data_IF_651330326151
#
_entry.id   IF_651330326151
#
_cell.length_a   1.000
_cell.length_b   1.000
_cell.length_c   1.000
_cell.angle_alpha   90.00
_cell.angle_beta   90.00
_cell.angle_gamma   90.00
#
_symmetry.space_group_name_H-M   'P 1'
#
loop_
_entity.id
_entity.type
_entity.pdbx_description
1 polymer ?
#
# COMPACT_ATOMS: atom_id res chain seq x y z
N UNK A 1 57.38 -25.59 24.98
CA UNK A 1 57.01 -25.08 23.30
C UNK A 1 55.34 -25.07 23.53
N UNK A 2 54.25 -24.57 23.86
CA UNK A 2 52.64 -24.67 24.23
C UNK A 2 52.34 -23.77 22.35
N UNK A 3 52.03 -24.81 21.74
CA UNK A 3 51.23 -24.73 20.58
C UNK A 3 49.62 -24.08 20.70
N UNK A 4 49.97 -22.87 20.67
CA UNK A 4 48.41 -22.29 20.68
C UNK A 4 47.84 -22.64 19.57
N UNK A 5 46.37 -23.17 19.65
CA UNK A 5 45.47 -23.65 18.53
C UNK A 5 44.18 -22.54 18.07
N UNK A 6 44.83 -21.75 17.19
CA UNK A 6 43.51 -20.73 16.96
C UNK A 6 42.75 -21.41 16.18
N UNK A 7 41.25 -21.47 16.73
CA UNK A 7 40.02 -22.05 16.14
C UNK A 7 39.36 -20.32 15.98
N UNK A 8 39.54 -20.43 14.51
CA UNK A 8 38.79 -19.55 13.49
C UNK A 8 37.65 -19.98 13.49
N UNK A 9 36.31 -19.36 14.54
CA UNK A 9 35.31 -19.39 14.14
C UNK A 9 34.58 -18.64 13.19
N UNK A 10 34.21 -18.82 11.57
CA UNK A 10 33.92 -18.44 10.93
C UNK A 10 32.44 -18.34 11.32
N UNK A 11 31.90 -17.22 11.73
CA UNK A 11 30.30 -17.07 11.33
C UNK A 11 29.81 -16.52 10.32
N UNK A 12 29.47 -18.07 9.67
CA UNK A 12 28.73 -17.52 8.57
C UNK A 12 26.69 -17.11 8.54
N UNK A 13 27.39 -15.59 8.02
CA UNK A 13 26.31 -15.22 8.11
C UNK A 13 25.83 -15.05 6.72
N UNK A 14 24.40 -16.31 6.85
CA UNK A 14 23.92 -16.54 5.88
C UNK A 14 22.66 -15.57 6.03
N UNK A 15 23.13 -14.59 4.63
CA UNK A 15 21.91 -13.54 4.22
C UNK A 15 20.55 -14.55 3.56
N UNK A 16 19.79 -14.49 4.92
CA UNK A 16 18.25 -14.77 4.10
C UNK A 16 18.15 -13.80 3.34
N UNK A 17 17.92 -14.38 1.94
CA UNK A 17 17.73 -13.51 0.88
C UNK A 17 15.80 -13.62 1.16
N UNK A 18 15.28 -12.00 1.58
CA UNK A 18 14.07 -11.56 1.73
C UNK A 18 13.13 -12.15 0.84
N UNK A 19 12.87 -13.66 0.13
CA UNK A 19 12.00 -14.08 -0.54
C UNK A 19 10.44 -13.22 -0.75
N UNK A 20 9.97 -12.86 -1.05
CA UNK A 20 8.34 -12.26 -1.23
C UNK A 20 7.47 -13.55 -1.37
N UNK A 21 6.65 -13.45 -1.08
CA UNK A 21 5.59 -14.86 -0.94
C UNK A 21 5.27 -14.84 -2.63
N UNK A 22 5.35 -16.42 -2.81
CA UNK A 22 4.55 -16.74 -3.98
C UNK A 22 2.72 -16.13 -4.05
N UNK A 23 2.51 -16.16 -5.39
CA UNK A 23 1.13 -15.26 -4.99
C UNK A 23 0.25 -16.55 -4.95
N UNK A 24 -0.76 -16.60 -4.21
CA UNK A 24 -1.64 -17.76 -3.58
C UNK A 24 -3.57 -16.88 -3.61
N UNK A 25 -3.95 -17.06 -4.50
CA UNK A 25 -5.17 -16.42 -4.34
C UNK A 25 -6.22 -17.78 -3.94
N UNK A 26 -6.97 -17.48 -3.17
CA UNK A 26 -8.41 -18.70 -2.94
C UNK A 26 -9.98 -17.86 -3.35
N UNK A 27 -9.82 -16.51 -3.97
CA UNK A 27 -10.78 -15.70 -4.05
C UNK A 27 -11.62 -15.90 -5.56
N UNK A 28 -12.61 -16.63 -5.97
CA UNK A 28 -13.46 -16.20 -7.08
C UNK A 28 -13.08 -15.42 -8.21
N UNK A 29 -12.67 -16.03 -9.25
CA UNK A 29 -12.45 -14.96 -10.01
C UNK A 29 -13.61 -14.53 -10.83
N UNK A 30 -14.04 -12.98 -11.02
CA UNK A 30 -15.18 -12.82 -11.72
C UNK A 30 -15.17 -12.50 -13.18
N UNK A 31 -14.00 -11.76 -13.39
CA UNK A 31 -13.56 -10.90 -14.72
C UNK A 31 -11.86 -11.15 -14.86
N UNK A 32 -11.62 -11.52 -15.82
CA UNK A 32 -10.04 -11.43 -16.53
C UNK A 32 -10.36 -11.13 -17.70
N UNK A 33 -8.94 -10.30 -18.25
CA UNK A 33 -8.78 -9.84 -19.46
C UNK A 33 -6.85 -10.14 -19.51
N UNK A 34 -6.15 -9.70 -20.94
CA UNK A 34 -4.72 -9.19 -20.48
C UNK A 34 -4.58 -7.62 -19.84
N UNK A 35 -5.13 -7.40 -19.11
CA UNK A 35 -4.87 -6.24 -18.58
C UNK A 35 -5.04 -6.54 -17.13
N UNK A 36 -6.06 -6.99 -17.04
CA UNK A 36 -6.11 -7.09 -15.14
C UNK A 36 -7.02 -8.41 -15.06
N UNK A 37 -6.98 -8.92 -13.63
CA UNK A 37 -7.93 -9.97 -13.34
C UNK A 37 -8.55 -9.45 -12.06
N UNK A 38 -9.80 -9.67 -12.00
CA UNK A 38 -10.58 -9.55 -10.68
C UNK A 38 -11.48 -10.56 -10.15
N UNK A 39 -11.16 -10.86 -8.73
CA UNK A 39 -11.43 -11.42 -7.75
C UNK A 39 -12.70 -11.18 -6.51
N UNK A 40 -13.50 -11.64 -6.19
CA UNK A 40 -14.43 -11.23 -5.34
C UNK A 40 -13.46 -11.61 -3.76
N UNK A 41 -14.01 -10.97 -3.26
CA UNK A 41 -13.19 -10.88 -1.39
C UNK A 41 -14.58 -11.10 -0.83
N UNK A 42 -15.57 -10.51 -1.20
CA UNK A 42 -16.89 -10.66 -0.84
C UNK A 42 -18.12 -10.05 -1.50
N UNK A 43 -19.64 -10.03 -0.99
CA UNK A 43 -20.73 -9.84 -1.85
C UNK A 43 -20.40 -8.74 -2.74
N UNK A 44 -19.79 -7.67 -2.16
CA UNK A 44 -19.73 -6.31 -2.41
C UNK A 44 -18.47 -5.76 -2.44
N UNK A 45 -17.64 -6.11 -2.53
CA UNK A 45 -16.14 -6.16 -2.46
C UNK A 45 -14.96 -7.20 -3.31
N UNK A 46 -14.93 -6.18 -3.99
CA UNK A 46 -13.18 -7.19 -5.26
C UNK A 46 -12.10 -6.52 -5.41
N UNK A 47 -11.00 -7.48 -5.47
CA UNK A 47 -9.90 -7.12 -5.60
C UNK A 47 -9.64 -7.53 -7.51
N UNK A 48 -8.51 -6.36 -7.80
CA UNK A 48 -8.26 -6.43 -9.44
C UNK A 48 -6.39 -6.18 -9.10
N UNK A 49 -6.22 -6.99 -10.03
CA UNK A 49 -4.71 -6.98 -10.46
C UNK A 49 -4.55 -6.73 -11.73
N UNK A 50 -3.64 -5.88 -11.94
CA UNK A 50 -3.09 -5.26 -12.98
C UNK A 50 -1.82 -6.18 -13.14
N UNK A 51 -0.80 -6.41 -14.22
CA UNK A 51 -0.21 -6.94 -15.02
C UNK A 51 1.41 -6.07 -15.05
N UNK A 52 1.11 -5.02 -14.97
CA UNK A 52 2.35 -4.05 -15.08
C UNK A 52 3.58 -4.17 -13.81
N UNK A 53 3.23 -3.19 -13.04
CA UNK A 53 4.28 -2.79 -11.76
C UNK A 53 3.84 -3.73 -10.99
N UNK A 54 4.46 -4.95 -10.24
CA UNK A 54 4.48 -6.00 -9.68
C UNK A 54 3.10 -6.40 -9.03
N UNK A 55 2.51 -6.68 -10.02
CA UNK A 55 0.66 -6.59 -9.54
C UNK A 55 0.04 -6.11 -9.14
N UNK A 56 0.35 -4.67 -9.16
CA UNK A 56 -0.20 -3.65 -8.75
C UNK A 56 -1.91 -3.78 -8.46
N UNK A 57 -2.78 -3.72 -7.03
CA UNK A 57 -4.12 -3.96 -6.80
C UNK A 57 -4.84 -2.72 -7.10
N UNK A 58 -6.38 -2.70 -7.74
CA UNK A 58 -6.94 -1.89 -7.26
C UNK A 58 -8.28 -3.10 -6.35
N UNK A 59 -9.26 -2.16 -5.64
CA UNK A 59 -10.46 -2.32 -5.03
C UNK A 59 -11.76 -1.85 -5.33
N UNK A 60 -12.09 -2.59 -5.93
CA UNK A 60 -13.89 -2.02 -6.22
C UNK A 60 -14.84 -1.84 -4.74
N UNK A 61 -15.54 -1.65 -4.35
CA UNK A 61 -16.17 -1.34 -3.22
C UNK A 61 -17.56 -0.93 -3.50
N UNK A 62 -18.90 -1.50 -3.14
CA UNK A 62 -20.39 -1.28 -3.80
C UNK A 62 -21.11 -1.30 -2.71
N UNK A 63 -21.34 -0.28 -2.35
CA UNK A 63 -22.67 -0.02 -1.55
C UNK A 63 -24.53 0.03 -2.51
N UNK A 64 -25.73 0.73 -1.75
CA UNK A 64 -27.11 0.42 -2.30
C UNK A 64 -26.89 1.43 -3.42
N UNK A 65 -26.50 2.49 -3.60
CA UNK A 65 -26.35 3.71 -4.21
C UNK A 65 -25.14 3.47 -5.47
N UNK A 66 -24.07 3.69 -5.00
CA UNK A 66 -23.02 3.94 -5.36
C UNK A 66 -21.71 3.24 -4.95
N UNK A 67 -20.82 2.85 -5.82
CA UNK A 67 -19.15 2.34 -5.86
C UNK A 67 -18.33 2.93 -6.13
N UNK A 68 -17.05 2.90 -4.96
CA UNK A 68 -15.76 3.10 -4.63
C UNK A 68 -14.88 2.46 -5.35
N UNK A 69 -14.08 3.06 -6.40
CA UNK A 69 -12.76 2.35 -7.24
C UNK A 69 -11.85 3.15 -6.11
N UNK A 70 -10.74 1.92 -5.29
CA UNK A 70 -9.64 2.60 -5.19
C UNK A 70 -8.53 2.32 -5.80
N UNK A 71 -7.57 3.33 -6.26
CA UNK A 71 -6.48 3.13 -7.39
C UNK A 71 -6.93 2.64 -8.46
N UNK A 72 -6.30 2.89 -9.77
CA UNK A 72 -6.68 2.88 -11.24
C UNK A 72 -5.32 1.80 -11.97
N UNK A 73 -4.51 1.48 -11.48
CA UNK A 73 -3.66 0.54 -11.71
C UNK A 73 -2.74 1.41 -12.99
N UNK A 74 -1.17 0.84 -13.25
CA UNK A 74 -0.35 1.47 -13.89
C UNK A 74 -1.12 1.81 -15.77
N UNK A 75 -1.63 0.32 -16.54
CA UNK A 75 -2.24 1.04 -17.47
C UNK A 75 -3.21 -0.19 -17.93
N UNK A 76 -5.01 0.38 -17.42
CA UNK A 76 -5.76 -0.77 -17.58
C UNK A 76 -6.59 0.16 -18.48
N UNK A 77 -6.83 -0.51 -19.54
CA UNK A 77 -8.09 0.48 -20.69
C UNK A 77 -9.58 0.13 -20.31
N UNK A 78 -10.16 0.91 -20.26
CA UNK A 78 -11.70 0.82 -19.49
C UNK A 78 -11.88 0.49 -18.48
N UNK A 79 -11.27 0.52 -17.05
CA UNK A 79 -11.43 0.26 -16.14
C UNK A 79 -12.87 0.95 -15.59
N UNK A 80 -12.88 1.85 -15.97
CA UNK A 80 -14.16 2.63 -15.18
C UNK A 80 -15.86 1.57 -16.04
N UNK A 81 -15.32 1.13 -17.28
CA UNK A 81 -16.59 0.24 -17.89
C UNK A 81 -16.25 -0.81 -17.08
N UNK A 82 -15.76 -1.63 -16.89
CA UNK A 82 -15.21 -2.92 -16.19
C UNK A 82 -15.42 -2.99 -14.62
N UNK A 83 -15.34 -1.97 -14.05
CA UNK A 83 -15.68 -2.02 -12.81
C UNK A 83 -17.24 -1.70 -12.32
N UNK A 84 -17.75 -0.74 -13.36
CA UNK A 84 -19.35 -0.34 -13.58
C UNK A 84 -20.19 -2.00 -14.06
N UNK A 85 -19.20 -2.29 -14.56
CA UNK A 85 -19.94 -3.88 -15.00
C UNK A 85 -20.35 -4.79 -14.35
N UNK A 86 -19.27 -4.70 -12.68
CA UNK A 86 -19.13 -5.92 -12.42
C UNK A 86 -19.84 -5.20 -10.82
N UNK A 87 -19.77 -4.31 -10.95
CA UNK A 87 -20.72 -3.69 -9.02
C UNK A 87 -22.22 -3.60 -9.75
N UNK A 88 -22.22 -3.16 -11.22
CA UNK A 88 -23.39 -3.00 -11.83
C UNK A 88 -24.19 -1.25 -11.09
N UNK A 89 -23.55 -0.54 -10.76
CA UNK A 89 -23.61 0.91 -9.99
C UNK A 89 -22.36 2.34 -10.93
N UNK A 90 -22.55 3.19 -10.47
CA UNK A 90 -22.13 4.61 -10.70
C UNK A 90 -20.69 4.39 -9.89
N UNK A 91 -19.60 4.32 -10.40
CA UNK A 91 -18.21 4.33 -9.95
C UNK A 91 -17.60 5.85 -9.86
N UNK A 92 -17.17 6.36 -8.33
CA UNK A 92 -16.27 7.13 -7.93
C UNK A 92 -14.81 6.59 -7.83
N UNK A 93 -13.99 7.34 -7.91
CA UNK A 93 -12.13 7.02 -8.54
C UNK A 93 -11.30 7.90 -7.26
N UNK A 94 -11.06 6.89 -6.17
CA UNK A 94 -10.17 8.03 -5.28
C UNK A 94 -8.47 6.97 -5.55
N UNK A 95 -7.55 7.95 -5.13
CA UNK A 95 -5.84 7.41 -4.91
C UNK A 95 -5.86 7.08 -3.33
N UNK A 96 -5.31 6.07 -3.28
CA UNK A 96 -4.34 6.01 -2.09
C UNK A 96 -3.17 6.73 -2.16
N UNK A 97 -2.50 7.49 -2.88
CA UNK A 97 -1.71 8.37 -3.15
C UNK A 97 -1.03 7.77 -4.67
N UNK A 98 -0.43 9.57 -4.97
CA UNK A 98 -0.25 9.13 -6.46
C UNK A 98 1.47 8.68 -6.57
N UNK A 99 1.07 7.54 -7.34
CA UNK A 99 2.17 7.20 -8.15
C UNK A 99 2.18 6.35 -9.50
N UNK A 100 3.00 5.78 -10.32
CA UNK A 100 2.31 5.63 -11.60
C UNK A 100 1.45 4.08 -11.37
N UNK A 101 1.47 3.34 -10.70
CA UNK A 101 0.72 2.15 -10.19
C UNK A 101 -0.54 2.38 -9.60
N UNK A 102 -0.72 3.05 -9.31
CA UNK A 102 -2.19 3.88 -8.71
C UNK A 102 -3.12 4.52 -9.57
N UNK A 103 -2.23 5.92 -10.14
CA UNK A 103 -2.96 7.06 -10.63
C UNK A 103 -2.01 7.08 -12.40
N UNK A 104 -2.19 5.66 -12.59
CA UNK A 104 -1.85 5.73 -13.75
C UNK A 104 -2.82 6.12 -15.31
N UNK A 105 -3.00 5.13 -16.52
CA UNK A 105 -3.49 5.74 -17.66
C UNK A 105 -5.09 5.82 -17.63
N UNK A 106 -5.45 5.01 -16.43
CA UNK A 106 -7.22 4.82 -16.62
C UNK A 106 -7.75 5.77 -16.03
N UNK A 107 -6.76 6.78 -14.98
CA UNK A 107 -7.73 8.15 -14.80
C UNK A 107 -8.39 8.95 -15.48
N UNK A 108 -8.04 9.04 -16.90
CA UNK A 108 -8.52 9.73 -17.66
C UNK A 108 -9.84 9.47 -18.23
N UNK A 109 -9.98 8.48 -17.50
CA UNK A 109 -11.73 7.59 -17.77
C UNK A 109 -12.66 8.43 -16.98
N UNK A 110 -12.33 9.07 -15.56
CA UNK A 110 -13.16 9.62 -15.16
C UNK A 110 -12.99 11.32 -14.81
N UNK A 111 -14.36 11.82 -14.74
CA UNK A 111 -14.35 13.32 -14.67
C UNK A 111 -13.41 13.91 -13.65
N UNK A 112 -13.53 13.04 -12.52
CA UNK A 112 -13.03 13.54 -11.21
C UNK A 112 -12.73 12.27 -10.27
N UNK A 113 -11.13 12.77 -9.73
CA UNK A 113 -10.37 11.82 -8.90
C UNK A 113 -10.44 12.29 -7.33
N UNK A 114 -10.48 11.61 -6.24
CA UNK A 114 -10.32 11.99 -4.66
C UNK A 114 -8.74 11.67 -5.21
N UNK A 115 -7.70 12.46 -3.72
CA UNK A 115 -6.51 12.24 -3.41
C UNK A 115 -6.32 12.98 -2.23
N UNK A 116 -5.02 12.58 -1.33
CA UNK A 116 -4.97 13.93 -0.15
C UNK A 116 -3.84 14.49 -0.86
N UNK A 117 -4.68 16.06 -0.43
CA UNK A 117 -3.70 16.86 -1.07
C UNK A 117 -1.90 17.10 -1.14
N UNK A 118 -1.67 16.17 0.04
CA UNK A 118 0.17 16.25 0.09
C UNK A 118 0.42 15.72 -0.90
N UNK A 119 -0.04 14.71 -1.77
CA UNK A 119 0.70 14.25 -2.90
C UNK A 119 0.35 15.27 -4.07
N UNK A 120 -0.01 16.10 -4.20
CA UNK A 120 -0.22 17.34 -4.84
C UNK A 120 1.52 17.43 -5.66
N UNK A 121 2.79 17.45 -4.59
CA UNK A 121 3.53 17.31 -4.90
C UNK A 121 4.19 16.07 -6.11
N UNK A 122 3.46 15.22 -6.31
CA UNK A 122 3.56 13.99 -7.28
C UNK A 122 2.99 14.20 -8.61
N UNK A 123 1.98 14.73 -8.76
CA UNK A 123 1.00 15.02 -8.94
C UNK A 123 1.81 15.69 -11.11
N UNK A 124 2.84 16.27 -11.24
CA UNK A 124 3.13 16.86 -12.36
C UNK A 124 4.12 15.55 -12.79
N UNK A 125 4.69 14.65 -12.14
CA UNK A 125 5.31 13.67 -12.27
C UNK A 125 4.25 12.15 -12.80
N UNK A 126 3.05 12.21 -12.22
CA UNK A 126 2.70 10.94 -12.12
C UNK A 126 0.79 11.13 -12.74
N UNK A 127 0.73 12.18 -12.64
CA UNK A 127 -0.75 12.28 -13.37
C UNK A 127 -0.92 13.54 -14.46
N UNK A 128 0.25 13.42 -15.29
CA UNK A 128 0.72 13.90 -16.41
C UNK A 128 -0.69 13.45 -17.57
N UNK A 129 -0.93 15.13 -17.93
CA UNK A 129 -2.11 14.92 -18.78
C UNK A 129 -3.57 14.35 -18.10
N UNK A 130 -3.82 14.58 -16.86
CA UNK A 130 -5.33 14.30 -16.14
C UNK A 130 -5.98 15.95 -15.97
N UNK A 131 -6.75 15.86 -16.99
CA UNK A 131 -7.42 17.21 -17.43
C UNK A 131 -8.90 17.28 -16.51
N UNK A 132 -9.18 15.99 -15.34
CA UNK A 132 -10.90 15.98 -14.83
C UNK A 132 -10.29 16.70 -13.27
N UNK A 133 -11.32 17.05 -12.52
CA UNK A 133 -11.47 17.59 -11.50
C UNK A 133 -10.65 16.94 -10.09
N UNK A 134 -10.32 17.69 -9.77
CA UNK A 134 -9.42 17.02 -8.34
C UNK A 134 -10.00 17.07 -6.88
N UNK A 135 -10.95 16.29 -6.47
CA UNK A 135 -11.42 16.89 -4.78
C UNK A 135 -10.24 16.17 -4.14
N UNK A 136 -10.32 17.16 -3.06
CA UNK A 136 -9.14 16.70 -1.44
C UNK A 136 -9.80 16.06 -0.66
N UNK A 137 -9.51 15.36 -0.20
CA UNK A 137 -9.84 14.16 0.85
C UNK A 137 -9.51 14.69 2.29
N UNK A 138 -10.42 14.06 3.21
CA UNK A 138 -10.19 15.07 4.46
C UNK A 138 -10.02 13.78 5.61
N UNK A 139 -8.98 14.02 6.52
CA UNK A 139 -8.69 12.92 7.36
C UNK A 139 -10.24 13.03 8.27
N UNK A 140 -10.66 11.79 8.44
CA UNK A 140 -11.51 11.28 9.05
C UNK A 140 -13.35 11.22 8.40
N UNK A 141 -13.15 12.02 6.97
CA UNK A 141 -14.13 11.80 5.62
C UNK A 141 -14.60 10.31 5.89
N UNK A 142 -16.34 10.41 5.85
CA UNK A 142 -16.88 9.45 5.52
C UNK A 142 -17.41 9.88 3.86
N UNK A 143 -17.12 8.36 3.58
CA UNK A 143 -17.63 7.94 1.46
C UNK A 143 -18.98 6.98 1.73
N UNK A 144 -20.00 8.13 2.23
CA UNK A 144 -21.47 7.14 1.94
C UNK A 144 -21.21 6.67 0.53
N UNK A 145 -21.59 4.87 0.56
CA UNK A 145 -22.07 4.64 -1.13
C UNK A 145 -23.52 4.02 -1.23
N UNK A 146 -24.34 4.51 -0.04
CA UNK A 146 -25.70 3.98 0.70
C UNK A 146 -25.47 3.60 1.66
N UNK A 147 -25.95 2.05 1.72
CA UNK A 147 -26.03 0.98 2.89
C UNK A 147 -24.08 1.06 3.40
N UNK A 148 -23.53 1.98 3.06
CA UNK A 148 -21.92 1.34 3.62
C UNK A 148 -21.38 2.45 3.68
N UNK A 149 -20.24 2.67 4.54
CA UNK A 149 -19.07 3.82 4.82
C UNK A 149 -17.99 3.51 4.86
N UNK A 150 -16.80 4.18 4.17
CA UNK A 150 -15.66 4.28 3.57
C UNK A 150 -15.01 5.22 4.72
N UNK A 151 -14.43 5.14 5.29
CA UNK A 151 -13.33 6.16 6.31
C UNK A 151 -12.49 6.34 5.49
N UNK A 152 -11.98 7.57 5.57
CA UNK A 152 -10.45 8.40 4.73
C UNK A 152 -9.37 8.38 5.94
N UNK A 153 -8.72 7.59 6.03
CA UNK A 153 -7.53 7.91 6.98
C UNK A 153 -6.41 8.12 6.64
N UNK A 154 -5.34 9.19 6.60
CA UNK A 154 -4.27 9.43 6.32
C UNK A 154 -3.23 8.79 7.12
N UNK A 155 -2.27 8.27 6.24
CA UNK A 155 -1.10 7.42 6.47
C UNK A 155 0.19 7.55 5.75
N UNK A 156 0.10 8.86 6.36
CA UNK A 156 1.91 9.13 5.46
C UNK A 156 2.55 8.48 5.80
N UNK A 157 3.86 8.06 4.72
CA UNK A 157 4.77 7.55 5.34
C UNK A 157 5.56 6.74 3.85
N UNK A 158 4.46 6.08 3.40
CA UNK A 158 5.45 5.70 1.65
C UNK A 158 5.71 6.96 0.98
N UNK A 159 4.24 7.91 1.21
CA UNK A 159 3.94 9.03 0.21
C UNK A 159 3.67 10.27 1.45
N UNK A 160 3.62 11.62 1.26
CA UNK A 160 3.04 12.31 2.10
C UNK A 160 1.90 12.78 1.94
N UNK A 161 1.14 12.02 1.04
CA UNK A 161 -0.20 11.77 0.83
C UNK A 161 -1.13 10.18 1.08
N UNK A 162 -0.04 9.34 1.42
CA UNK A 162 -0.13 7.98 1.96
C UNK A 162 -1.76 8.03 2.62
N UNK A 163 -2.75 7.51 2.17
CA UNK A 163 -4.34 7.36 2.52
C UNK A 163 -4.49 6.03 2.34
N UNK A 164 -5.29 5.64 3.91
CA UNK A 164 -5.99 3.80 3.85
C UNK A 164 -7.51 4.30 3.84
N UNK A 165 -8.26 3.51 3.17
CA UNK A 165 -9.37 3.30 3.50
C UNK A 165 -10.06 2.22 4.15
N UNK A 166 -10.74 2.68 5.32
CA UNK A 166 -11.57 1.77 6.12
C UNK A 166 -13.06 1.17 6.00
N UNK A 167 -13.49 0.10 5.73
CA UNK A 167 -14.83 -0.33 6.32
C UNK A 167 -14.89 -0.89 7.77
N UNK A 168 -15.42 -0.02 8.07
CA UNK A 168 -15.55 -0.75 10.10
C UNK A 168 -16.74 -1.89 9.59
N UNK A 169 -17.48 -1.89 9.06
CA UNK A 169 -18.77 -2.39 9.37
C UNK A 169 -18.13 -4.01 9.12
N UNK A 170 -17.48 -4.21 7.87
CA UNK A 170 -16.73 -5.00 7.59
C UNK A 170 -15.11 -5.75 7.69
N UNK A 171 -15.11 -5.02 9.14
CA UNK A 171 -13.81 -5.37 9.76
C UNK A 171 -12.26 -5.72 8.74
N UNK A 172 -12.01 -4.63 7.85
CA UNK A 172 -11.03 -4.57 7.29
C UNK A 172 -10.86 -2.99 6.37
N UNK A 173 -9.52 -2.80 5.58
CA UNK A 173 -9.79 -1.90 5.05
C UNK A 173 -8.70 -1.76 4.04
N UNK A 174 -8.17 -0.80 3.19
CA UNK A 174 -7.02 -1.01 2.55
C UNK A 174 -6.42 0.28 2.50
N UNK A 175 -4.87 -0.30 2.64
CA UNK A 175 -3.62 0.53 3.19
C UNK A 175 -2.83 0.62 2.07
N UNK A 176 -3.18 0.04 1.36
CA UNK A 176 -1.65 -0.42 -0.48
C UNK A 176 -0.67 -0.16 -0.14
N UNK A 177 0.06 1.14 -0.17
CA UNK A 177 1.74 0.79 -0.09
C UNK A 177 1.73 1.82 1.56
N UNK A 178 0.80 2.56 1.63
CA UNK A 178 1.68 3.08 3.16
C UNK A 178 2.00 2.39 3.81
N UNK A 179 1.50 1.07 4.17
CA UNK A 179 2.66 0.29 4.72
C UNK A 179 3.57 -1.05 4.11
N UNK A 180 3.28 -1.24 3.00
CA UNK A 180 4.18 -1.64 1.76
C UNK A 180 4.48 -2.81 1.94
N UNK A 181 3.49 -4.19 2.14
CA UNK A 181 3.31 -5.53 1.39
C UNK A 181 4.12 -6.20 1.93
N UNK A 182 5.31 -6.05 3.15
CA UNK A 182 6.04 -6.78 3.23
C UNK A 182 7.80 -6.16 2.81
N UNK A 183 7.34 -5.15 1.80
CA UNK A 183 8.25 -4.29 1.15
C UNK A 183 8.04 -2.56 1.19
N UNK A 184 8.47 -1.70 2.45
CA UNK A 184 7.94 -0.71 2.03
C UNK A 184 8.74 0.42 1.93
N UNK A 185 8.64 1.37 1.13
CA UNK A 185 9.62 2.77 0.55
C UNK A 185 8.71 3.57 1.12
N UNK A 186 10.16 4.28 2.19
CA UNK A 186 9.76 5.01 3.06
C UNK A 186 10.50 6.36 2.52
N UNK A 187 9.35 7.32 1.73
CA UNK A 187 9.81 8.66 0.99
C UNK A 187 10.29 9.89 2.14
N UNK A 188 8.95 9.66 3.04
CA UNK A 188 8.87 10.90 3.68
C UNK A 188 10.13 10.66 4.80
N UNK A 189 9.71 10.30 6.22
CA UNK A 189 10.76 10.16 7.25
C UNK A 189 10.53 9.03 8.41
N UNK A 190 11.01 8.61 9.02
CA UNK A 190 10.94 7.55 10.43
C UNK A 190 9.71 8.12 11.45
N UNK A 191 10.08 9.55 11.43
CA UNK A 191 9.12 9.43 12.62
C UNK A 191 7.84 9.24 12.29
N UNK A 192 7.51 10.28 10.71
CA UNK A 192 5.80 10.02 9.88
C UNK A 192 5.40 8.72 9.79
N UNK A 193 6.29 7.44 9.19
CA UNK A 193 5.47 6.39 9.28
C UNK A 193 5.61 5.65 11.07
N UNK A 194 6.18 6.33 11.53
CA UNK A 194 6.20 5.49 13.06
C UNK A 194 4.53 5.95 13.40
N UNK A 195 4.54 7.13 13.26
CA UNK A 195 2.98 7.89 14.21
C UNK A 195 1.70 7.02 13.18
N UNK A 196 2.17 7.06 11.82
CA UNK A 196 1.15 6.20 10.98
C UNK A 196 0.83 4.88 11.16
N UNK A 197 2.19 3.97 11.06
CA UNK A 197 2.23 2.61 11.79
C UNK A 197 1.30 2.60 13.33
N UNK A 198 1.48 3.22 14.07
CA UNK A 198 1.17 3.52 15.81
C UNK A 198 -0.30 3.74 15.79
N UNK A 199 -0.57 4.64 15.00
CA UNK A 199 -2.44 5.42 14.60
C UNK A 199 -3.26 4.54 14.36
N UNK A 200 -2.27 3.64 12.94
CA UNK A 200 -3.86 2.22 12.44
C UNK A 200 -3.04 1.11 13.22
N UNK A 201 -2.52 0.85 13.80
CA UNK A 201 -2.73 -0.28 14.61
C UNK A 201 -3.53 0.01 15.96
N UNK A 202 -3.50 1.34 16.61
CA UNK A 202 -4.32 1.90 18.01
C UNK A 202 -5.86 1.89 16.84
N UNK A 203 -5.82 1.79 15.62
CA UNK A 203 -7.29 1.72 15.07
C UNK A 203 -7.77 0.61 15.16
N UNK A 204 -6.75 -0.22 14.53
CA UNK A 204 -7.32 -1.55 14.04
C UNK A 204 -7.80 -2.21 15.32
N UNK A 205 -7.00 -2.13 16.86
CA UNK A 205 -7.72 -2.37 17.79
C UNK A 205 -8.63 -1.88 18.43
N UNK A 206 -8.87 -0.83 18.23
CA UNK A 206 -10.55 0.11 18.64
C UNK A 206 -11.76 -0.47 18.16
N UNK A 207 -11.40 -0.24 16.18
CA UNK A 207 -12.64 -0.94 15.78
C UNK A 207 -12.83 -2.27 15.55
N UNK A 208 -12.05 -3.09 15.25
CA UNK A 208 -12.09 -4.69 15.25
C UNK A 208 -11.64 -4.65 14.11
N UNK A 209 -10.60 -3.95 13.50
CA UNK A 209 -10.30 -4.17 12.25
C UNK A 209 -9.38 -5.34 11.97
N UNK A 210 -9.60 -6.52 11.30
CA UNK A 210 -9.01 -7.84 11.29
C UNK A 210 -7.66 -7.67 10.39
N UNK A 211 -7.76 -7.03 9.48
CA UNK A 211 -6.67 -7.01 8.10
C UNK A 211 -6.76 -5.42 7.40
N UNK A 212 -5.60 -5.05 6.33
CA UNK A 212 -5.46 -4.00 5.50
C UNK A 212 -4.69 -4.74 4.53
N UNK A 213 -5.93 -4.55 3.57
CA UNK A 213 -5.47 -5.05 1.66
C UNK A 213 -4.31 -4.08 1.25
N UNK A 214 -3.32 -4.83 0.91
CA UNK A 214 -2.03 -3.98 0.15
C UNK A 214 -2.55 -3.09 -1.31
N UNK A 215 -1.16 -2.56 -1.41
CA UNK A 215 -1.25 -2.01 -3.17
C UNK A 215 -0.77 -3.14 -3.99
N UNK A 216 0.08 -4.15 -3.48
CA UNK A 216 0.29 -5.35 -4.16
C UNK A 216 -0.09 -7.01 -3.50
N UNK A 217 -1.33 -7.20 -3.77
CA UNK A 217 -1.86 -8.10 -3.18
C UNK A 217 -1.58 -9.25 -3.63
N UNK A 218 -1.05 -10.65 -3.09
CA UNK A 218 -0.86 -11.81 -4.04
C UNK A 218 -1.74 -12.57 -3.04
N UNK A 219 -2.78 -12.18 -2.21
CA UNK A 219 -3.73 -13.51 -1.62
C UNK A 219 -3.31 -14.12 -0.31
N UNK A 220 -1.57 -13.63 -0.16
CA UNK A 220 -1.35 -13.99 1.32
C UNK A 220 -0.96 -12.54 1.96
N UNK A 221 -0.36 -11.76 1.90
CA UNK A 221 0.44 -10.66 1.91
C UNK A 221 -0.83 -9.57 2.88
N UNK A 222 -1.64 -9.57 3.52
CA UNK A 222 -2.09 -8.71 3.57
C UNK A 222 -1.67 -8.14 5.18
N UNK A 223 -1.62 -6.84 5.51
CA UNK A 223 -1.50 -6.38 6.55
C UNK A 223 -1.83 -6.68 7.88
N UNK A 224 -1.27 -6.87 8.80
CA UNK A 224 -2.08 -6.86 10.07
C UNK A 224 -1.24 -6.10 11.20
N UNK A 225 -2.34 -5.84 12.45
CA UNK A 225 -1.96 -4.98 13.31
C UNK A 225 -0.39 -5.27 13.86
N UNK A 226 -0.37 -6.72 13.73
CA UNK A 226 1.16 -6.97 14.30
C UNK A 226 2.85 -6.44 13.53
N UNK A 227 1.99 -6.31 12.07
CA UNK A 227 3.05 -5.92 11.35
C UNK A 227 3.08 -4.41 11.27
N UNK A 228 2.27 -3.96 11.45
CA UNK A 228 2.29 -2.11 12.34
C UNK A 228 2.51 -1.71 12.86
N UNK A 229 2.72 -2.38 14.00
CA UNK A 229 3.61 -2.53 15.23
C UNK A 229 5.13 -2.66 15.05
N UNK A 230 5.37 -3.73 14.43
CA UNK A 230 6.89 -3.98 13.24
C UNK A 230 7.51 -2.66 13.25
N UNK A 231 6.81 -2.16 12.01
CA UNK A 231 7.06 -1.25 11.04
C UNK A 231 7.33 -0.43 12.14
N UNK A 232 6.24 0.01 13.58
CA UNK A 232 6.59 1.49 14.03
C UNK A 232 8.12 0.88 15.37
N UNK A 233 8.53 0.21 15.04
CA UNK A 233 9.26 -0.63 16.20
C UNK A 233 11.15 -0.19 15.66
N UNK A 234 10.55 -0.91 14.43
CA UNK A 234 11.69 -1.08 13.56
C UNK A 234 12.54 0.07 12.80
N UNK A 235 11.15 1.16 12.73
CA UNK A 235 11.69 2.37 12.50
C UNK A 235 12.39 3.32 13.25
N UNK A 236 11.47 3.08 14.38
CA UNK A 236 11.99 3.49 15.52
C UNK A 236 13.69 3.61 16.47
N UNK A 237 14.08 1.85 16.36
CA UNK A 237 15.18 1.25 16.22
C UNK A 237 16.57 1.85 15.28
N UNK A 238 16.08 2.06 14.15
CA UNK A 238 16.53 2.63 13.22
C UNK A 238 17.17 4.15 13.32
N UNK A 239 15.97 5.27 13.94
CA UNK A 239 15.94 6.67 14.16
C UNK A 239 17.00 6.41 15.18
N UNK A 240 17.05 5.81 16.47
CA UNK A 240 18.05 6.13 17.28
C UNK A 240 18.90 5.43 17.34
N UNK A 241 19.33 4.63 16.33
CA UNK A 241 21.00 4.42 15.96
C UNK A 241 20.74 3.00 16.60
N UNK A 242 19.48 2.38 17.40
CA UNK A 242 20.09 0.98 17.88
C UNK A 242 20.15 -0.55 16.85
N UNK A 243 19.51 0.57 15.68
CA UNK A 243 20.22 -0.55 14.35
C UNK A 243 20.35 0.00 12.70
N UNK A 244 20.93 -0.73 12.08
CA UNK A 244 21.56 0.04 10.75
C UNK A 244 21.30 -1.25 9.91
N UNK A 245 20.44 -0.29 8.47
CA UNK A 245 20.10 -1.10 7.39
C UNK A 245 21.28 -1.40 6.46
N UNK A 246 21.61 -2.39 6.01
CA UNK A 246 22.51 -2.71 4.76
C UNK A 246 22.36 -1.34 3.58
N UNK A 247 23.31 -1.10 3.73
CA UNK A 247 24.11 -0.03 2.58
C UNK A 247 23.47 -0.83 1.10
N UNK A 248 22.79 -0.56 0.10
CA UNK A 248 23.15 -0.82 -1.10
C UNK A 248 23.99 -0.73 -2.26
N UNK A 249 24.86 -1.41 -2.95
CA UNK A 249 25.58 -0.53 -3.85
C UNK A 249 25.11 0.07 -4.93
N UNK A 250 23.94 0.01 -5.44
CA UNK A 250 22.92 1.22 -6.47
C UNK A 250 22.13 1.25 -5.62
N UNK A 251 21.30 2.57 -5.30
CA UNK A 251 20.03 2.97 -5.14
C UNK A 251 18.87 2.43 -5.57
N UNK A 252 17.98 2.20 -4.60
CA UNK A 252 16.63 1.75 -5.25
C UNK A 252 15.64 2.71 -5.90
N UNK A 253 14.55 2.33 -5.35
CA UNK A 253 13.64 3.25 -6.30
C UNK A 253 13.49 4.12 -5.19
N UNK A 254 12.94 5.62 -6.14
CA UNK A 254 13.22 6.38 -5.36
C UNK A 254 14.83 7.22 -4.57
N UNK A 255 15.47 6.20 -5.32
CA UNK A 255 17.18 6.90 -4.23
C UNK A 255 17.13 6.36 -3.05
N UNK A 256 16.37 5.75 -2.63
CA UNK A 256 16.56 4.45 -1.70
C UNK A 256 17.88 3.84 -1.21
N UNK A 257 18.72 3.30 -0.68
CA UNK A 257 20.02 3.56 -0.75
C UNK A 257 20.20 2.29 0.88
N UNK A 258 19.34 2.04 1.73
CA UNK A 258 19.87 1.36 2.64
C UNK A 258 18.37 0.23 2.74
N UNK A 259 18.70 -0.91 2.65
CA UNK A 259 17.60 -1.90 3.53
C UNK A 259 17.57 -2.31 4.90
N UNK A 260 16.78 -2.87 5.41
CA UNK A 260 16.74 -3.61 6.43
C UNK A 260 15.32 -4.42 6.14
N UNK A 261 16.01 -5.91 6.72
CA UNK A 261 14.71 -6.66 6.43
C UNK A 261 14.81 -7.83 7.90
N UNK A 262 13.74 -7.49 8.59
CA UNK A 262 13.87 -8.08 9.92
C UNK A 262 11.80 -8.63 9.97
N UNK A 263 11.61 -9.84 10.83
CA UNK A 263 10.42 -9.85 10.86
C UNK A 263 9.27 -9.98 9.81
N UNK A 264 9.75 -10.19 8.89
CA UNK A 264 8.76 -10.43 8.13
C UNK A 264 8.38 -8.81 7.12
N UNK A 265 8.99 -8.23 8.11
CA UNK A 265 9.19 -6.45 7.33
C UNK A 265 10.17 -6.39 6.25
N UNK A 266 10.41 -5.56 5.07
CA UNK A 266 11.52 -4.94 4.27
C UNK A 266 10.86 -3.55 4.59
N UNK A 267 12.12 -2.67 4.99
CA UNK A 267 12.25 -1.35 4.86
C UNK A 267 13.03 -1.03 4.31
N UNK A 268 12.78 -0.09 3.37
CA UNK A 268 13.53 0.80 2.18
C UNK A 268 14.02 1.96 2.43
N UNK A 269 15.01 2.80 2.80
CA UNK A 269 14.96 4.41 2.95
C UNK A 269 16.55 4.58 2.56
N UNK A 270 16.82 6.05 3.17
CA UNK A 270 18.34 6.72 2.77
C UNK A 270 18.18 7.50 3.86
N UNK A 271 19.65 8.24 3.52
CA UNK A 271 19.96 9.27 5.15
C UNK A 271 19.22 10.20 4.99
N UNK A 272 18.32 10.82 4.04
CA UNK A 272 17.14 11.98 4.50
C UNK A 272 15.94 11.75 5.52
N UNK A 273 15.73 10.40 5.32
CA UNK A 273 14.77 9.50 6.12
C UNK A 273 15.27 9.27 7.34
N UNK A 274 15.83 8.89 7.91
CA UNK A 274 16.66 9.04 9.68
C UNK A 274 15.96 9.99 10.40
N UNK A 275 15.60 10.90 10.03
CA UNK A 275 15.06 12.05 10.97
C UNK A 275 13.77 11.87 11.58
#
# INVERSE_FOLDING_TARGET
>A
MKKILLIAIAAVIQSASFAQPQPHYTEKVVFENEDIIFRQIDEQTWEGNGHLMANESVYLLAGTESALLIDAGTKIPGLHKIAADICKKPVRLVATHVHPDHTGSAINEWDEISINAADEVNRPMFMVGYEGKTHYLTDGEMIDLGNRQIEVIFTPGHTPGSTTFIDRERHYGFSCDAFGSGNLLITTNFSTIILSAQRMAYYMEKYGIECLYPGHYMGVNKETRQRLIDIAELCTQLREGQKEGQKLDRPGIGGLDHVLSERGVRLNYGPTQMK
#
